data_IF_112862075587
#
_entry.id   IF_112862075587
#
_cell.length_a   1.000
_cell.length_b   1.000
_cell.length_c   1.000
_cell.angle_alpha   90.00
_cell.angle_beta   90.00
_cell.angle_gamma   90.00
#
_symmetry.space_group_name_H-M   'P 1'
#
loop_
_entity.id
_entity.type
_entity.pdbx_description
1 polymer ?
#
# COMPACT_ATOMS: atom_id res chain seq x y z
N UNK A 1 12.91 5.99 -23.63
CA UNK A 1 12.26 5.75 -22.51
C UNK A 1 11.34 7.04 -21.84
N UNK A 2 9.96 7.42 -21.93
CA UNK A 2 8.86 8.57 -21.76
C UNK A 2 9.35 9.07 -20.54
N UNK A 3 9.05 8.32 -19.62
CA UNK A 3 9.37 8.74 -17.99
C UNK A 3 10.36 9.34 -17.23
N UNK A 4 11.68 8.80 -17.76
CA UNK A 4 13.14 9.61 -17.25
C UNK A 4 12.92 10.85 -18.04
N UNK A 5 12.41 11.03 -19.72
CA UNK A 5 12.53 12.17 -20.85
C UNK A 5 11.51 13.26 -19.82
N UNK A 6 10.07 12.73 -19.56
CA UNK A 6 9.50 13.75 -18.78
C UNK A 6 10.17 14.15 -17.63
N UNK A 7 10.26 13.07 -16.29
CA UNK A 7 10.81 14.11 -15.86
C UNK A 7 11.84 15.31 -15.44
N UNK A 8 12.97 14.80 -16.95
CA UNK A 8 13.94 15.97 -16.80
C UNK A 8 13.47 17.00 -17.56
N UNK A 9 12.39 17.12 -18.30
CA UNK A 9 11.92 18.09 -18.78
C UNK A 9 10.87 18.61 -17.88
N UNK A 10 10.51 18.71 -17.19
CA UNK A 10 9.68 19.05 -15.87
C UNK A 10 10.81 19.90 -15.21
N UNK A 11 11.54 19.32 -14.88
CA UNK A 11 12.59 19.88 -13.95
C UNK A 11 13.50 20.51 -14.65
N UNK A 12 13.75 20.75 -15.35
CA UNK A 12 13.79 22.29 -16.84
C UNK A 12 13.14 23.09 -16.74
N UNK A 13 11.37 23.00 -17.06
CA UNK A 13 10.95 24.00 -16.86
C UNK A 13 10.39 24.63 -15.36
N UNK A 14 10.92 23.96 -14.56
CA UNK A 14 10.84 24.75 -13.25
C UNK A 14 12.46 25.29 -13.30
N UNK A 15 13.04 24.86 -13.60
CA UNK A 15 14.57 25.91 -13.76
C UNK A 15 15.40 25.67 -12.26
N UNK A 16 15.43 27.19 -11.84
CA UNK A 16 15.74 27.52 -10.52
C UNK A 16 14.62 26.91 -9.29
N UNK A 17 13.57 26.56 -9.46
CA UNK A 17 12.31 25.71 -8.15
C UNK A 17 12.38 24.55 -8.89
N UNK A 18 13.18 23.89 -9.84
CA UNK A 18 13.51 22.62 -10.36
C UNK A 18 13.30 21.32 -9.02
N UNK A 19 14.18 21.73 -7.61
CA UNK A 19 13.67 20.90 -6.13
C UNK A 19 12.24 20.86 -5.73
N UNK A 20 11.50 21.89 -6.24
CA UNK A 20 9.77 21.47 -6.09
C UNK A 20 9.38 20.55 -6.42
N UNK A 21 9.82 19.77 -7.83
CA UNK A 21 9.15 18.75 -8.58
C UNK A 21 9.81 17.50 -8.20
N UNK A 22 9.01 16.66 -7.68
CA UNK A 22 9.57 15.04 -7.26
C UNK A 22 8.68 14.26 -8.39
N UNK A 23 9.49 13.38 -8.70
CA UNK A 23 9.09 12.59 -9.96
C UNK A 23 9.76 10.94 -9.02
N UNK A 24 7.90 10.58 -9.35
CA UNK A 24 7.93 9.12 -9.10
C UNK A 24 7.82 7.85 -10.50
N UNK A 25 8.45 7.07 -10.55
CA UNK A 25 8.61 5.70 -10.91
C UNK A 25 7.82 4.71 -9.96
N UNK A 26 6.96 4.03 -10.83
CA UNK A 26 6.33 2.72 -10.33
C UNK A 26 6.54 1.93 -10.54
N UNK A 27 6.34 0.43 -9.68
CA UNK A 27 6.30 -0.88 -10.30
C UNK A 27 4.83 -1.79 -9.63
N UNK A 28 4.93 -3.23 -9.87
CA UNK A 28 4.11 -4.00 -9.15
C UNK A 28 4.63 -4.09 -7.91
N UNK A 29 4.32 -3.83 -6.66
CA UNK A 29 4.86 -4.43 -5.77
C UNK A 29 5.02 -5.72 -5.26
N UNK A 30 3.81 -6.68 -5.81
CA UNK A 30 3.82 -8.18 -5.37
C UNK A 30 5.08 -9.01 -6.63
N UNK A 31 5.23 -8.56 -7.73
CA UNK A 31 6.04 -9.17 -8.48
C UNK A 31 7.88 -8.19 -8.05
N UNK A 32 8.28 -8.98 -6.89
CA UNK A 32 9.95 -8.57 -7.02
C UNK A 32 10.64 -8.94 -8.13
N UNK A 33 11.39 -8.09 -8.41
CA UNK A 33 12.34 -8.17 -9.90
C UNK A 33 11.74 -7.17 -10.70
N UNK A 34 10.28 -7.23 -11.04
CA UNK A 34 9.92 -6.39 -11.89
C UNK A 34 10.26 -4.68 -12.05
N UNK A 35 10.82 -4.20 -10.91
CA UNK A 35 11.01 -2.77 -10.50
C UNK A 35 12.67 -2.52 -11.29
N UNK A 36 13.33 -3.69 -11.70
CA UNK A 36 14.39 -3.97 -12.28
C UNK A 36 14.10 -2.91 -14.32
N UNK A 37 13.56 -3.42 -14.74
CA UNK A 37 12.68 -3.20 -16.22
C UNK A 37 12.61 -1.98 -16.27
N UNK A 38 11.86 -1.34 -14.63
CA UNK A 38 11.05 0.11 -14.70
C UNK A 38 12.36 1.34 -14.92
N UNK A 39 13.35 1.28 -13.49
CA UNK A 39 14.15 1.38 -13.19
C UNK A 39 15.54 1.44 -13.89
N UNK A 40 15.71 0.37 -14.85
CA UNK A 40 17.33 0.26 -15.34
C UNK A 40 16.90 0.34 -16.44
N UNK A 41 16.29 0.28 -17.48
CA UNK A 41 15.68 0.35 -18.82
C UNK A 41 16.56 0.04 -19.44
N UNK A 42 16.84 -1.40 -19.76
CA UNK A 42 18.34 -1.69 -20.43
C UNK A 42 18.22 -1.56 -22.05
N UNK A 43 16.88 -1.62 -22.27
CA UNK A 43 17.02 -1.04 -24.13
C UNK A 43 17.11 0.16 -23.84
N UNK A 44 17.00 1.26 -23.45
CA UNK A 44 17.22 2.44 -23.49
C UNK A 44 18.75 2.83 -23.25
N UNK A 45 19.45 1.88 -22.59
CA UNK A 45 20.57 1.96 -22.06
C UNK A 45 21.44 1.55 -23.51
N UNK A 46 21.15 0.79 -24.04
CA UNK A 46 21.71 0.03 -24.76
C UNK A 46 22.30 0.79 -26.04
N UNK A 47 20.49 1.85 -26.65
CA UNK A 47 20.65 3.11 -27.17
C UNK A 47 22.01 3.91 -26.92
N UNK A 48 22.92 4.14 -25.70
CA UNK A 48 23.35 4.79 -25.39
C UNK A 48 23.12 6.27 -24.21
N UNK A 49 21.52 5.74 -23.86
CA UNK A 49 21.18 6.69 -22.67
C UNK A 49 21.46 6.42 -21.42
N UNK A 50 21.13 6.89 -20.60
CA UNK A 50 21.51 6.36 -18.79
C UNK A 50 20.37 5.75 -18.58
N UNK A 51 20.49 4.78 -17.26
CA UNK A 51 19.22 4.19 -17.01
C UNK A 51 18.27 5.30 -16.50
N UNK A 52 16.72 4.79 -16.20
CA UNK A 52 16.25 5.83 -16.18
C UNK A 52 16.06 6.06 -14.92
N UNK A 53 15.96 5.64 -13.45
CA UNK A 53 16.18 5.92 -12.40
C UNK A 53 17.57 7.28 -12.09
N UNK A 54 18.14 7.29 -13.57
CA UNK A 54 19.34 8.33 -13.03
C UNK A 54 18.63 10.23 -13.81
N UNK A 55 17.28 9.41 -14.10
CA UNK A 55 16.87 10.58 -15.31
C UNK A 55 15.86 11.33 -14.20
N UNK A 56 16.34 12.36 -13.42
CA UNK A 56 15.05 13.23 -12.87
C UNK A 56 14.94 12.50 -11.55
N UNK A 57 14.37 10.86 -11.70
CA UNK A 57 13.49 10.69 -10.75
C UNK A 57 13.78 10.50 -9.14
N UNK A 58 13.27 10.84 -8.58
CA UNK A 58 13.54 11.04 -6.71
C UNK A 58 12.77 9.89 -5.98
N UNK A 59 11.80 9.47 -6.77
CA UNK A 59 11.22 8.43 -6.01
C UNK A 59 11.03 7.10 -6.23
N UNK A 60 11.21 5.69 -6.08
CA UNK A 60 10.74 5.23 -6.13
C UNK A 60 9.36 4.00 -5.90
N UNK A 61 8.34 4.03 -6.13
CA UNK A 61 6.77 3.77 -6.16
C UNK A 61 5.93 2.51 -6.01
N UNK A 62 5.60 2.28 -4.72
CA UNK A 62 4.98 0.97 -4.49
C UNK A 62 3.69 0.84 -3.85
N UNK A 63 2.46 -0.05 -4.04
CA UNK A 63 1.17 -0.23 -3.10
C UNK A 63 1.81 -0.25 -1.84
N UNK A 64 0.47 -0.54 -0.97
CA UNK A 64 1.22 -0.49 0.48
C UNK A 64 -0.38 -1.38 1.15
N UNK A 65 -0.31 -2.32 0.70
CA UNK A 65 -2.02 -3.14 0.73
C UNK A 65 -1.67 -3.61 1.55
N UNK A 66 -2.78 -4.46 2.53
CA UNK A 66 -3.13 -6.08 3.29
C UNK A 66 -4.37 -6.37 3.10
N UNK A 67 -4.32 -7.76 2.95
CA UNK A 67 -5.78 -8.20 2.86
C UNK A 67 -6.14 -9.55 3.60
N UNK A 68 -4.58 -10.40 3.88
CA UNK A 68 -5.20 -11.52 4.61
C UNK A 68 -5.36 -12.89 3.62
N UNK A 69 -5.46 -12.47 2.20
CA UNK A 69 -5.81 -12.98 1.33
C UNK A 69 -7.55 -13.38 1.92
N UNK A 70 -8.21 -12.86 2.57
CA UNK A 70 -9.41 -12.74 2.50
C UNK A 70 -10.34 -13.17 1.07
N UNK A 71 -10.36 -12.34 0.45
CA UNK A 71 -11.39 -12.38 -0.34
C UNK A 71 -10.65 -13.07 -1.44
N UNK A 72 -10.17 -14.01 -1.56
CA UNK A 72 -9.70 -14.77 -2.69
C UNK A 72 -10.75 -16.18 -2.90
N UNK A 73 -11.17 -16.65 -4.28
CA UNK A 73 -11.75 -17.68 -4.52
C UNK A 73 -11.26 -18.88 -3.73
N UNK A 74 -10.52 -19.28 -3.70
CA UNK A 74 -9.64 -20.53 -3.16
C UNK A 74 -10.02 -20.19 -1.53
N UNK A 75 -9.66 -19.18 -0.79
CA UNK A 75 -9.75 -19.29 0.93
C UNK A 75 -11.80 -18.82 1.18
N UNK A 76 -12.25 -18.26 0.54
CA UNK A 76 -13.56 -18.19 0.43
C UNK A 76 -14.49 -19.47 1.37
N UNK A 77 -14.18 -20.67 1.30
CA UNK A 77 -14.88 -21.39 1.85
C UNK A 77 -14.69 -21.41 3.31
N UNK A 78 -13.46 -21.44 3.66
CA UNK A 78 -12.58 -21.08 4.88
C UNK A 78 -13.07 -20.11 5.60
N UNK A 79 -12.70 -18.85 4.96
CA UNK A 79 -13.41 -17.64 5.56
C UNK A 79 -14.81 -17.80 6.26
N UNK A 80 -15.74 -18.51 4.95
CA UNK A 80 -17.21 -18.65 4.77
C UNK A 80 -17.32 -18.78 6.68
N UNK A 81 -16.66 -20.43 6.82
CA UNK A 81 -16.48 -21.26 8.07
C UNK A 81 -16.87 -20.24 9.62
N UNK A 82 -15.61 -19.08 9.44
CA UNK A 82 -15.10 -18.78 10.55
C UNK A 82 -16.79 -18.25 11.22
N UNK A 83 -17.50 -17.63 10.49
CA UNK A 83 -18.97 -16.92 10.77
C UNK A 83 -19.08 -17.78 11.43
N UNK A 84 -19.46 -19.10 12.07
CA UNK A 84 -19.74 -19.80 12.68
C UNK A 84 -19.54 -19.30 14.00
N UNK A 85 -18.25 -19.42 14.19
CA UNK A 85 -17.19 -19.02 15.76
C UNK A 85 -18.50 -18.13 16.64
N UNK A 86 -18.26 -17.95 17.93
CA UNK A 86 -18.99 -17.29 18.61
C UNK A 86 -18.93 -16.12 18.33
N UNK A 87 -17.53 -15.47 18.32
CA UNK A 87 -17.34 -14.13 17.52
C UNK A 87 -17.73 -13.26 16.66
N UNK A 88 -17.91 -14.33 15.25
CA UNK A 88 -18.57 -14.04 14.20
C UNK A 88 -17.69 -14.22 13.37
N UNK A 89 -16.19 -15.33 13.26
CA UNK A 89 -15.03 -15.18 12.94
C UNK A 89 -14.05 -13.69 12.82
N UNK A 90 -14.49 -12.78 13.66
CA UNK A 90 -13.70 -11.74 13.78
C UNK A 90 -12.28 -11.98 14.37
N UNK A 91 -11.97 -13.00 15.02
CA UNK A 91 -10.64 -13.23 15.58
C UNK A 91 -9.76 -13.62 14.86
N UNK A 92 -10.24 -14.44 14.11
CA UNK A 92 -9.47 -15.33 13.14
C UNK A 92 -8.93 -14.58 11.75
N UNK A 93 -10.06 -13.81 11.33
CA UNK A 93 -9.65 -12.70 10.37
C UNK A 93 -8.72 -11.84 10.80
N UNK A 94 -8.50 -11.21 12.09
CA UNK A 94 -7.47 -10.35 12.38
C UNK A 94 -6.24 -10.60 11.89
N UNK A 95 -6.08 -12.05 13.01
CA UNK A 95 -5.06 -13.36 12.99
C UNK A 95 -4.57 -13.03 11.97
N UNK A 96 -5.45 -13.32 10.80
CA UNK A 96 -5.08 -13.63 9.58
C UNK A 96 -4.56 -12.24 8.79
N UNK A 97 -5.00 -11.04 8.88
CA UNK A 97 -4.95 -9.92 8.37
C UNK A 97 -2.97 -9.49 9.52
N UNK A 98 -2.93 -9.59 10.41
CA UNK A 98 -1.95 -9.37 11.29
C UNK A 98 -0.84 -10.26 10.90
N UNK A 99 -0.78 -11.57 10.91
CA UNK A 99 0.32 -12.45 11.08
C UNK A 99 0.19 -13.91 10.07
N UNK A 100 -0.90 -13.75 9.17
CA UNK A 100 -1.15 -15.19 8.56
C UNK A 100 -1.41 -16.44 8.90
N UNK A 101 -0.94 -17.39 8.41
CA UNK A 101 -1.13 -18.48 9.07
C UNK A 101 -2.24 -19.28 9.28
N UNK A 102 -3.46 -19.04 8.79
CA UNK A 102 -4.79 -19.73 8.88
C UNK A 102 -5.25 -19.80 7.89
N UNK A 103 -4.56 -19.65 6.79
CA UNK A 103 -4.84 -19.70 4.89
C UNK A 103 -4.15 -20.23 4.35
N UNK A 104 -4.23 -21.27 3.82
CA UNK A 104 -2.96 -22.11 3.04
C UNK A 104 -1.97 -21.37 2.03
N UNK A 105 -2.36 -20.27 0.98
CA UNK A 105 -1.99 -19.46 -0.04
C UNK A 105 -2.81 -18.26 0.40
N UNK A 106 -1.51 -17.37 1.53
CA UNK A 106 -1.81 -16.18 2.23
C UNK A 106 -0.11 -15.20 2.21
N UNK A 107 0.14 -14.19 1.01
CA UNK A 107 1.34 -13.35 1.56
C UNK A 107 1.31 -12.01 1.21
N UNK A 108 0.17 -11.87 1.89
CA UNK A 108 -0.47 -10.28 1.78
C UNK A 108 -1.02 -9.81 3.26
N UNK A 109 -0.55 -10.65 4.27
CA UNK A 109 -0.64 -10.38 6.25
C UNK A 109 0.44 -9.16 6.60
N UNK A 110 -0.26 -8.21 7.26
CA UNK A 110 1.01 -7.21 7.41
C UNK A 110 2.34 -7.67 7.95
N UNK A 111 2.38 -8.77 8.42
CA UNK A 111 4.22 -9.01 8.16
C UNK A 111 4.71 -9.75 7.00
N UNK A 112 4.16 -10.03 6.09
CA UNK A 112 4.20 -10.20 4.58
C UNK A 112 4.19 -8.62 3.99
N UNK A 113 3.74 -7.88 4.41
CA UNK A 113 3.74 -6.67 3.90
C UNK A 113 4.90 -5.74 4.52
N UNK A 114 5.52 -6.20 5.49
CA UNK A 114 6.64 -5.29 5.84
C UNK A 114 7.88 -5.89 5.28
N UNK A 115 7.64 -7.35 4.98
CA UNK A 115 8.81 -7.95 4.12
C UNK A 115 9.05 -7.47 3.09
N UNK A 116 7.96 -6.82 2.46
CA UNK A 116 7.89 -6.43 1.24
C UNK A 116 8.71 -5.27 0.78
N UNK A 117 7.86 -4.31 1.83
CA UNK A 117 8.72 -3.10 2.13
C UNK A 117 9.84 -2.80 2.02
N UNK A 118 10.72 -3.73 3.50
CA UNK A 118 11.81 -4.50 3.65
C UNK A 118 12.85 -4.77 1.93
N UNK A 119 11.98 -5.26 1.41
CA UNK A 119 12.89 -5.50 -0.15
C UNK A 119 12.87 -4.51 -0.91
N UNK A 120 12.04 -3.92 -0.74
CA UNK A 120 11.52 -2.62 -2.06
C UNK A 120 12.21 -1.23 -1.45
N UNK A 121 13.12 -1.15 -0.57
CA UNK A 121 13.34 -0.04 0.41
C UNK A 121 15.25 -0.39 -0.35
N UNK A 122 15.23 -1.60 -0.33
CA UNK A 122 17.01 -1.77 -0.56
C UNK A 122 16.96 -1.75 -1.92
N UNK A 123 15.82 -1.61 -2.64
CA UNK A 123 15.71 -1.31 -3.86
C UNK A 123 16.13 -0.05 -4.60
N UNK A 124 15.51 0.94 -3.67
CA UNK A 124 15.47 2.16 -3.40
C UNK A 124 16.48 2.80 -3.18
N UNK A 125 17.13 2.24 -2.15
CA UNK A 125 18.43 2.53 -1.51
C UNK A 125 19.80 2.54 -2.31
N UNK A 126 19.60 1.24 -3.16
CA UNK A 126 20.83 0.82 -3.58
C UNK A 126 20.61 2.05 -5.23
N UNK A 127 19.88 3.15 -5.60
CA UNK A 127 19.50 3.69 -6.64
C UNK A 127 19.46 4.99 -6.25
N UNK A 128 19.89 5.37 -4.64
CA UNK A 128 19.50 6.75 -4.18
C UNK A 128 18.10 7.27 -4.21
N UNK A 129 17.21 6.37 -4.27
CA UNK A 129 15.66 6.98 -4.20
C UNK A 129 15.01 6.77 -3.27
N UNK A 130 13.97 8.09 -2.74
CA UNK A 130 13.19 7.74 -1.56
C UNK A 130 12.09 6.92 -1.95
N UNK A 131 11.62 5.42 -1.35
CA UNK A 131 10.61 4.86 -1.34
C UNK A 131 9.15 5.42 -0.96
N UNK A 132 8.60 5.59 -1.51
CA UNK A 132 7.11 6.17 -1.84
C UNK A 132 6.05 5.15 -1.61
N UNK A 133 4.92 5.11 -1.42
CA UNK A 133 3.41 4.70 -0.98
C UNK A 133 2.41 5.22 -2.21
N UNK A 134 2.27 4.61 -3.29
CA UNK A 134 1.23 5.78 -4.13
C UNK A 134 0.19 5.26 -3.99
N UNK A 135 -0.31 4.23 -3.17
CA UNK A 135 -1.83 4.17 -2.44
C UNK A 135 -1.06 2.65 -1.35
N UNK A 136 -2.53 2.54 -0.32
CA UNK A 136 -2.23 1.55 0.01
C UNK A 136 -3.17 1.21 1.51
N UNK A 137 -3.39 0.49 2.28
CA UNK A 137 -3.99 0.38 3.60
C UNK A 137 -5.20 -1.08 3.39
N UNK A 138 -5.77 -1.11 3.99
CA UNK A 138 -6.79 -2.51 3.26
C UNK A 138 -6.89 -2.94 2.08
N UNK A 139 -7.28 -4.39 1.73
CA UNK A 139 -7.75 -4.36 0.10
C UNK A 139 -8.22 -5.83 0.89
N UNK A 140 -9.56 -5.76 1.70
CA UNK A 140 -10.36 -6.84 2.33
C UNK A 140 -11.47 -6.61 1.51
N UNK A 141 -11.75 -7.42 0.19
CA UNK A 141 -12.82 -7.90 -0.46
C UNK A 141 -12.43 -8.50 -1.38
N UNK A 142 -13.60 -9.27 -1.74
CA UNK A 142 -13.87 -10.31 -2.68
C UNK A 142 -13.18 -10.06 -3.84
N UNK A 143 -13.10 -11.57 -4.99
CA UNK A 143 -12.82 -11.11 -6.41
C UNK A 143 -12.85 -12.65 -6.92
N UNK A 144 -12.95 -12.88 -8.06
CA UNK A 144 -12.78 -13.78 -8.87
C UNK A 144 -14.45 -14.71 -8.83
N UNK A 145 -15.36 -13.52 -8.23
CA UNK A 145 -17.02 -14.00 -8.15
C UNK A 145 -16.78 -14.35 -6.69
N UNK A 146 -15.93 -13.72 -5.51
CA UNK A 146 -16.28 -13.88 -4.36
C UNK A 146 -17.00 -12.42 -3.83
N UNK A 147 -16.69 -11.15 -4.90
CA UNK A 147 -17.62 -9.77 -4.81
C UNK A 147 -19.22 -9.98 -4.45
N UNK A 148 -19.59 -11.35 -5.17
CA UNK A 148 -21.05 -11.39 -5.04
C UNK A 148 -21.63 -12.40 -3.96
N UNK A 149 -20.77 -12.51 -3.39
CA UNK A 149 -20.78 -13.65 -1.86
C UNK A 149 -21.29 -12.58 -0.66
N UNK A 150 -22.91 -12.12 -1.02
CA UNK A 150 -23.53 -11.69 0.11
C UNK A 150 -22.97 -11.71 1.70
N UNK A 151 -22.43 -12.91 2.12
CA UNK A 151 -22.35 -13.05 3.77
C UNK A 151 -20.95 -12.56 4.08
N UNK A 152 -20.16 -12.82 2.99
CA UNK A 152 -18.55 -12.21 3.01
C UNK A 152 -17.99 -10.63 2.56
N UNK A 153 -19.30 -10.72 1.49
CA UNK A 153 -19.27 -8.77 1.76
C UNK A 153 -19.68 -7.84 3.11
N UNK A 154 -20.54 -8.31 3.54
CA UNK A 154 -21.58 -7.68 4.95
C UNK A 154 -20.40 -8.01 6.03
N UNK A 155 -19.79 -8.94 6.53
CA UNK A 155 -18.32 -9.80 7.17
C UNK A 155 -17.49 -8.80 6.84
N UNK A 156 -16.67 -8.89 5.89
CA UNK A 156 -16.05 -7.65 5.09
C UNK A 156 -15.55 -6.34 5.87
N UNK A 157 -17.21 -5.64 5.14
CA UNK A 157 -17.94 -4.77 5.83
C UNK A 157 -17.34 -4.10 7.64
N UNK A 158 -17.91 -5.04 8.16
CA UNK A 158 -17.92 -5.28 9.63
C UNK A 158 -16.71 -4.94 10.26
N UNK A 159 -15.48 -5.96 9.29
CA UNK A 159 -14.39 -6.13 10.16
C UNK A 159 -13.38 -5.00 9.82
N UNK A 160 -13.99 -4.16 8.56
CA UNK A 160 -13.61 -2.49 8.33
C UNK A 160 -14.05 -1.31 9.41
N UNK A 161 -14.97 -1.77 10.04
CA UNK A 161 -15.66 -0.88 11.40
C UNK A 161 -14.99 -1.60 12.36
N UNK A 162 -14.65 -2.85 12.75
CA UNK A 162 -13.98 -3.50 13.87
C UNK A 162 -12.70 -2.28 14.22
N UNK A 163 -13.34 -2.11 15.77
CA UNK A 163 -12.09 -1.30 16.57
C UNK A 163 -10.66 -1.75 16.46
N UNK A 164 -10.45 -3.33 16.39
CA UNK A 164 -9.02 -3.59 16.01
C UNK A 164 -8.52 -3.24 14.45
N UNK A 165 -9.25 -3.03 13.66
CA UNK A 165 -8.69 -1.99 12.77
C UNK A 165 -7.80 -0.71 12.88
N UNK A 166 -7.98 -0.01 13.59
CA UNK A 166 -6.95 0.96 14.14
C UNK A 166 -5.75 0.45 14.54
N UNK A 167 -5.61 -0.71 14.86
CA UNK A 167 -4.30 -1.33 15.58
C UNK A 167 -3.47 -1.97 14.31
N UNK A 168 -4.41 -2.08 13.07
CA UNK A 168 -3.64 -2.74 11.82
C UNK A 168 -3.20 -2.29 11.40
N UNK A 169 -3.97 -0.30 11.73
CA UNK A 169 -3.40 0.40 10.71
C UNK A 169 -2.13 1.19 10.94
N UNK A 170 -2.16 1.16 12.49
CA UNK A 170 -1.25 1.95 13.29
C UNK A 170 -0.17 0.77 12.98
N UNK A 171 0.01 -0.67 13.07
CA UNK A 171 1.07 -1.18 12.54
C UNK A 171 1.16 -1.29 11.12
N UNK A 172 0.75 -1.17 9.95
CA UNK A 172 1.05 -0.96 9.12
C UNK A 172 1.86 0.15 8.79
N UNK A 173 1.33 1.39 9.49
CA UNK A 173 2.20 2.66 9.09
C UNK A 173 3.44 2.62 10.04
N UNK A 174 3.54 2.24 11.19
CA UNK A 174 4.95 1.87 11.85
C UNK A 174 5.70 1.18 11.32
N UNK A 175 5.13 -0.31 10.70
CA UNK A 175 6.36 -1.00 9.69
C UNK A 175 6.98 -0.23 8.43
N UNK A 176 5.98 0.77 8.19
CA UNK A 176 6.53 1.55 6.78
C UNK A 176 7.40 2.46 7.35
N UNK A 177 7.27 3.29 8.52
CA UNK A 177 8.24 4.51 8.87
C UNK A 177 9.65 3.45 9.42
N UNK A 178 9.06 2.51 9.69
CA UNK A 178 10.96 1.39 10.50
C UNK A 178 11.00 0.66 9.40
N UNK A 179 10.72 0.89 8.08
CA UNK A 179 11.22 0.08 6.94
C UNK A 179 12.56 1.45 6.47
N UNK A 180 12.10 2.72 6.71
CA UNK A 180 12.60 4.21 6.13
C UNK A 180 11.70 4.47 4.56
N UNK A 181 10.14 3.87 4.73
CA UNK A 181 9.21 4.59 3.56
C UNK A 181 8.95 6.11 4.18
N UNK A 182 8.74 7.11 3.06
CA UNK A 182 8.82 8.33 3.45
C UNK A 182 7.25 8.68 3.09
N UNK A 183 6.68 9.05 1.95
CA UNK A 183 5.03 9.85 2.08
C UNK A 183 4.80 7.82 1.89
N UNK A 184 3.40 7.58 2.74
CA UNK A 184 2.39 6.43 2.45
C UNK A 184 1.11 7.37 1.84
N UNK A 185 0.43 7.05 0.60
CA UNK A 185 -0.51 7.67 0.70
C UNK A 185 -1.69 6.56 1.10
N UNK A 186 -2.89 7.11 1.61
CA UNK A 186 -3.84 5.89 1.97
C UNK A 186 -5.22 6.17 0.27
N UNK A 187 -5.47 4.90 0.45
CA UNK A 187 -5.93 5.38 -1.35
C UNK A 187 -7.00 5.67 -1.29
N UNK A 188 -7.94 6.00 -0.20
CA UNK A 188 -9.41 6.54 -0.57
C UNK A 188 -9.68 7.84 0.86
N UNK A 189 -9.72 8.59 0.70
CA UNK A 189 -10.25 9.42 1.88
C UNK A 189 -11.77 9.11 2.23
N UNK A 190 -12.71 9.67 1.94
CA UNK A 190 -14.19 9.34 2.02
C UNK A 190 -15.06 8.62 0.53
N UNK A 191 -15.40 7.52 1.36
CA UNK A 191 -16.06 6.42 0.34
C UNK A 191 -17.00 5.72 0.94
N UNK A 192 -18.52 5.49 0.63
CA UNK A 192 -19.14 4.56 1.21
C UNK A 192 -18.81 2.65 0.90
N UNK A 193 -18.83 1.57 2.00
CA UNK A 193 -18.24 0.60 1.26
C UNK A 193 -19.23 -0.35 0.49
N UNK A 194 -19.10 -1.11 -0.72
CA UNK A 194 -19.99 -1.86 -1.30
C UNK A 194 -19.52 -3.14 -1.45
N UNK A 195 -19.83 -3.90 -2.38
CA UNK A 195 -19.63 -5.24 -2.60
C UNK A 195 -17.91 -4.83 -3.89
N UNK A 196 -17.58 -3.99 -4.33
CA UNK A 196 -16.21 -3.60 -4.50
C UNK A 196 -15.09 -3.20 -3.68
N UNK A 197 -15.48 -3.49 -2.52
CA UNK A 197 -14.89 -2.92 -1.54
C UNK A 197 -15.12 -1.15 -0.13
N UNK A 198 -14.57 -1.37 0.89
CA UNK A 198 -14.42 -0.48 1.94
C UNK A 198 -13.41 0.31 1.90
N UNK A 199 -13.19 1.26 1.26
CA UNK A 199 -11.71 1.82 0.44
C UNK A 199 -11.38 2.88 1.48
N UNK A 200 -12.67 3.78 1.68
CA UNK A 200 -12.82 5.54 2.72
C UNK A 200 -12.27 5.27 4.17
N UNK A 201 -11.06 6.15 4.40
CA UNK A 201 -11.40 6.16 5.43
C UNK A 201 -12.11 6.66 6.32
N UNK A 202 -13.39 7.62 6.00
CA UNK A 202 -14.61 7.91 6.33
C UNK A 202 -15.71 7.02 5.15
N UNK A 203 -16.68 7.05 5.78
CA UNK A 203 -17.30 6.37 4.82
C UNK A 203 -18.42 7.61 4.23
N UNK A 204 -18.64 8.77 4.92
CA UNK A 204 -19.48 10.21 4.66
C UNK A 204 -18.55 11.17 4.97
N UNK A 205 -18.44 12.31 4.73
CA UNK A 205 -17.89 13.15 4.79
C UNK A 205 -18.99 14.42 6.04
N UNK A 206 -19.72 13.74 6.78
CA UNK A 206 -20.38 13.93 8.13
C UNK A 206 -20.18 12.75 9.30
N UNK A 207 -18.97 12.19 8.80
CA UNK A 207 -18.33 11.05 9.59
C UNK A 207 -17.13 11.71 10.30
N UNK A 208 -17.41 11.93 12.16
CA UNK A 208 -16.15 12.90 12.53
C UNK A 208 -15.29 11.62 12.55
N UNK A 209 -15.16 10.19 13.18
CA UNK A 209 -14.31 9.13 13.08
C UNK A 209 -14.61 7.96 12.52
N UNK A 210 -13.42 7.32 12.33
CA UNK A 210 -13.38 5.00 12.42
C UNK A 210 -12.71 5.04 12.48
N UNK A 211 -12.01 3.34 12.51
CA UNK A 211 -10.50 3.10 13.10
C UNK A 211 -9.49 3.59 12.43
N UNK A 212 -9.73 3.41 10.87
CA UNK A 212 -8.92 3.98 9.93
C UNK A 212 -8.56 5.45 9.95
N UNK A 213 -9.61 6.36 10.06
CA UNK A 213 -9.54 7.47 9.94
C UNK A 213 -7.98 7.72 11.41
N UNK A 214 -9.10 7.37 12.62
CA UNK A 214 -8.20 7.39 13.40
C UNK A 214 -6.75 7.26 13.51
N UNK A 215 -6.26 6.04 13.07
CA UNK A 215 -5.20 5.43 12.85
C UNK A 215 -4.13 6.51 12.26
N UNK A 216 -5.16 7.41 10.90
CA UNK A 216 -4.38 7.47 10.02
C UNK A 216 -3.64 9.23 10.63
N UNK A 217 -4.89 9.98 10.98
CA UNK A 217 -4.47 11.35 12.08
C UNK A 217 -3.79 11.05 13.17
N UNK A 218 -3.91 10.20 14.10
CA UNK A 218 -2.78 10.02 15.24
C UNK A 218 -1.65 9.18 14.58
N UNK A 219 -0.70 8.91 13.47
CA UNK A 219 0.49 8.67 13.17
C UNK A 219 0.95 9.83 12.38
N UNK A 220 -0.02 11.07 11.58
CA UNK A 220 -0.15 12.08 10.76
C UNK A 220 0.84 12.90 12.29
N UNK A 221 -0.05 13.13 13.60
CA UNK A 221 0.14 13.86 14.56
C UNK A 221 1.81 13.79 15.20
N UNK A 222 1.62 12.48 15.39
CA UNK A 222 3.11 11.40 16.13
C UNK A 222 4.20 12.04 15.36
N UNK A 223 4.23 12.06 13.73
CA UNK A 223 5.19 12.13 12.64
C UNK A 223 6.19 13.64 12.64
N UNK A 224 7.59 13.32 12.46
CA UNK A 224 8.21 14.90 12.42
C UNK A 224 7.97 15.59 10.70
N UNK A 225 8.01 16.46 10.57
CA UNK A 225 7.87 17.02 8.84
C UNK A 225 9.06 16.67 8.54
N UNK A 226 9.50 15.88 7.48
CA UNK A 226 11.01 15.79 7.24
C UNK A 226 10.29 16.20 5.96
N UNK A 227 11.43 17.09 4.96
CA UNK A 227 11.47 17.60 3.81
C UNK A 227 11.65 16.28 2.68
N UNK A 228 10.68 16.34 1.40
CA UNK A 228 11.02 15.11 0.66
C UNK A 228 12.36 15.53 0.04
N UNK A 229 13.26 14.17 0.76
CA UNK A 229 14.53 13.93 -0.02
C UNK A 229 16.09 14.92 1.23
N UNK A 230 15.98 14.72 2.12
CA UNK A 230 16.82 15.37 3.35
C UNK A 230 17.59 14.38 3.60
N UNK A 231 17.49 13.11 3.51
CA UNK A 231 18.05 11.39 4.65
C UNK A 231 18.83 11.03 3.53
N UNK A 232 20.20 11.22 3.51
CA UNK A 232 21.20 10.70 2.41
C UNK A 232 22.33 11.55 3.52
#
# INVERSE_FOLDING_TARGET
MRSGQMCDLWKSAFAQQKNRVVCAISTQTAWQGLENSVLDCSYWVAEGNKPCYQHGIDAYAISGYFSGNLGAPENSPTVESWLNDQDGGFGKALQQLRQGGLLKHSNDSLLDVYNSFTYHIKVAQKKGLALVAYEGGQHIVGYGGVENNKKLEQFFIQLNRHKAMYELYTELLNYWKKTGGTVFMHFVDVALPSKWGSWGALEALSQNTSPKYQALIDFNKNATSEPFGRSL
#
